data_IF_229223056092
#
_entry.id   IF_229223056092
#
_cell.length_a   1.000
_cell.length_b   1.000
_cell.length_c   1.000
_cell.angle_alpha   90.00
_cell.angle_beta   90.00
_cell.angle_gamma   90.00
#
_symmetry.space_group_name_H-M   'P 1'
#
loop_
_entity.id
_entity.type
_entity.pdbx_description
1 polymer ?
#
# COMPACT_ATOMS: atom_id res chain seq x y z
N UNK A 1 -12.18 -5.01 8.24
CA UNK A 1 -11.69 -6.12 7.50
C UNK A 1 -12.43 -6.88 6.78
N UNK A 2 -13.07 -7.78 7.59
CA UNK A 2 -14.53 -8.21 6.96
C UNK A 2 -15.30 -7.06 5.69
N UNK A 3 -15.61 -6.32 5.80
CA UNK A 3 -16.74 -6.16 4.77
C UNK A 3 -15.76 -5.56 2.91
N UNK A 4 -14.65 -5.18 3.58
CA UNK A 4 -13.28 -4.76 2.39
C UNK A 4 -13.52 -6.52 1.76
N UNK A 5 -13.32 -7.63 2.67
CA UNK A 5 -13.04 -8.83 1.77
C UNK A 5 -14.19 -9.25 0.65
N UNK A 6 -15.32 -8.81 1.38
CA UNK A 6 -16.59 -9.03 0.45
C UNK A 6 -17.21 -7.93 -0.64
N UNK A 7 -16.85 -6.61 -0.17
CA UNK A 7 -16.72 -5.66 -1.10
C UNK A 7 -16.11 -6.42 -2.18
N UNK A 8 -14.68 -6.97 -2.15
CA UNK A 8 -13.54 -7.61 -3.59
C UNK A 8 -14.38 -8.37 -4.09
N UNK A 9 -14.62 -9.41 -2.76
CA UNK A 9 -14.72 -10.76 -3.54
C UNK A 9 -16.23 -10.57 -4.28
N UNK A 10 -17.35 -9.56 -4.24
CA UNK A 10 -18.22 -9.21 -4.83
C UNK A 10 -17.79 -8.32 -6.37
N UNK A 11 -16.88 -7.56 -6.19
CA UNK A 11 -16.32 -7.21 -7.61
C UNK A 11 -15.80 -7.82 -8.29
N UNK A 12 -15.70 -9.18 -7.85
CA UNK A 12 -14.20 -9.81 -8.74
C UNK A 12 -15.15 -11.03 -9.38
N UNK A 13 -16.58 -11.35 -8.48
CA UNK A 13 -17.50 -12.33 -8.87
C UNK A 13 -18.36 -11.88 -10.16
N UNK A 14 -18.25 -10.54 -9.73
CA UNK A 14 -18.81 -9.69 -10.76
C UNK A 14 -18.41 -9.03 -12.48
N UNK A 15 -17.55 -9.47 -12.18
CA UNK A 15 -16.48 -9.53 -13.34
C UNK A 15 -15.95 -10.98 -13.99
N UNK A 16 -16.75 -11.80 -13.43
CA UNK A 16 -17.12 -13.11 -14.00
C UNK A 16 -16.07 -14.17 -13.29
N UNK A 17 -15.18 -13.88 -12.75
CA UNK A 17 -14.33 -15.26 -11.84
C UNK A 17 -15.38 -15.91 -10.39
N UNK A 18 -14.29 -16.60 -10.36
CA UNK A 18 -14.75 -17.63 -9.21
C UNK A 18 -13.95 -17.48 -8.08
N UNK A 19 -14.64 -16.71 -7.09
CA UNK A 19 -13.83 -16.46 -5.95
C UNK A 19 -13.39 -17.48 -4.83
N UNK A 20 -12.34 -17.90 -4.46
CA UNK A 20 -11.68 -18.79 -3.43
C UNK A 20 -11.71 -18.18 -2.11
N UNK A 21 -12.29 -17.80 -1.19
CA UNK A 21 -11.72 -17.14 -0.04
C UNK A 21 -11.00 -17.51 1.22
N UNK A 22 -9.52 -17.20 1.09
CA UNK A 22 -8.60 -17.57 1.49
C UNK A 22 -8.06 -16.61 2.80
N UNK A 23 -8.39 -16.70 3.52
CA UNK A 23 -8.19 -15.38 4.62
C UNK A 23 -6.53 -15.13 4.65
N UNK A 24 -6.72 -13.77 5.46
CA UNK A 24 -4.83 -13.37 5.20
C UNK A 24 -4.20 -13.74 6.15
N UNK A 25 -4.66 -15.37 7.12
CA UNK A 25 -4.11 -15.72 7.89
C UNK A 25 -3.28 -17.03 7.78
N UNK A 26 -3.88 -17.39 6.36
CA UNK A 26 -3.57 -18.67 5.59
C UNK A 26 -1.99 -18.96 5.59
N UNK A 27 -1.34 -19.89 5.83
CA UNK A 27 0.40 -20.52 5.88
C UNK A 27 0.45 -20.60 4.24
N UNK A 28 1.44 -20.13 3.72
CA UNK A 28 1.49 -20.65 2.46
C UNK A 28 1.53 -22.18 1.51
N UNK A 29 1.50 -23.31 2.84
CA UNK A 29 0.85 -24.67 2.42
C UNK A 29 -0.67 -24.30 2.45
N UNK A 30 -1.03 -23.77 3.03
CA UNK A 30 -2.73 -23.99 2.87
C UNK A 30 -2.98 -23.03 1.21
N UNK A 31 -2.31 -21.73 1.36
CA UNK A 31 -2.53 -21.24 -0.43
C UNK A 31 -2.27 -22.08 -1.19
N UNK A 32 -0.97 -22.85 -0.82
CA UNK A 32 -0.70 -23.76 -2.42
C UNK A 32 -1.81 -25.11 -2.20
N UNK A 33 -2.47 -25.65 -1.00
CA UNK A 33 -3.39 -26.77 -1.19
C UNK A 33 -3.92 -26.26 -1.55
N UNK A 34 -4.75 -25.04 -1.57
CA UNK A 34 -5.76 -24.57 -2.05
C UNK A 34 -5.89 -23.98 -3.74
N UNK A 35 -4.88 -23.93 -4.07
CA UNK A 35 -4.34 -23.27 -5.63
C UNK A 35 -4.56 -24.31 -6.62
N UNK A 36 -4.02 -25.43 -5.69
CA UNK A 36 -3.66 -27.24 -6.23
C UNK A 36 -5.15 -27.73 -6.87
N UNK A 37 -5.96 -27.59 -5.08
CA UNK A 37 -7.54 -28.81 -4.90
C UNK A 37 -8.47 -27.77 -6.38
N UNK A 38 -8.73 -26.26 -6.70
CA UNK A 38 -9.23 -25.78 -7.17
C UNK A 38 -8.52 -24.89 -8.69
N UNK A 39 -7.36 -25.35 -9.00
CA UNK A 39 -6.59 -24.90 -10.43
C UNK A 39 -6.48 -23.54 -10.37
N UNK A 40 -6.44 -22.99 -9.42
CA UNK A 40 -6.52 -21.46 -9.18
C UNK A 40 -5.66 -21.39 -10.45
N UNK A 41 -6.11 -19.68 -10.79
CA UNK A 41 -4.99 -19.10 -11.96
C UNK A 41 -4.76 -17.42 -11.78
N UNK A 42 -5.32 -17.21 -10.85
CA UNK A 42 -4.79 -15.78 -9.64
C UNK A 42 -5.28 -15.97 -8.94
N UNK A 43 -3.73 -15.15 -8.07
CA UNK A 43 -3.99 -14.50 -6.76
C UNK A 43 -4.28 -12.59 -6.27
N UNK A 44 -5.04 -13.37 -5.70
CA UNK A 44 -5.55 -11.65 -4.98
C UNK A 44 -5.46 -11.38 -3.22
N UNK A 45 -4.80 -10.01 -3.12
CA UNK A 45 -4.32 -9.80 -1.81
C UNK A 45 -3.57 -8.21 -2.09
N UNK A 46 -3.19 -8.15 -0.43
CA UNK A 46 -2.18 -7.05 -1.07
C UNK A 46 -0.74 -7.71 -1.29
N UNK A 47 0.20 -6.44 -1.60
CA UNK A 47 1.35 -6.55 -2.40
C UNK A 47 2.16 -7.35 -1.65
N UNK A 48 2.48 -7.06 -0.39
CA UNK A 48 3.28 -7.64 0.81
C UNK A 48 2.91 -8.99 0.72
N UNK A 49 1.75 -9.64 0.65
CA UNK A 49 1.38 -11.19 0.85
C UNK A 49 1.46 -11.85 -0.12
N UNK A 50 1.21 -11.17 -1.26
CA UNK A 50 1.48 -12.37 -2.53
C UNK A 50 3.43 -12.36 -2.84
N UNK A 51 4.32 -10.91 -2.43
CA UNK A 51 5.91 -10.88 -2.64
C UNK A 51 6.01 -11.94 -1.90
N UNK A 52 5.50 -12.51 -0.26
CA UNK A 52 5.83 -13.40 0.56
C UNK A 52 5.70 -14.84 -0.09
N UNK A 53 4.18 -14.77 -0.71
CA UNK A 53 4.31 -15.92 -1.06
C UNK A 53 5.30 -15.79 -2.11
N UNK A 54 5.03 -15.36 -3.02
CA UNK A 54 5.93 -15.98 -4.37
C UNK A 54 7.13 -16.55 -3.82
N UNK A 55 7.85 -15.89 -2.92
CA UNK A 55 9.36 -15.68 -2.14
C UNK A 55 9.21 -17.42 -1.60
N UNK A 56 8.47 -17.78 -0.92
CA UNK A 56 7.83 -18.79 -0.34
C UNK A 56 8.29 -19.89 -1.37
N UNK A 57 7.25 -20.07 -2.47
CA UNK A 57 6.19 -20.84 -3.62
C UNK A 57 8.17 -20.97 -4.34
N UNK A 58 9.06 -20.32 -4.58
CA UNK A 58 10.39 -20.01 -5.26
C UNK A 58 11.32 -20.68 -4.30
N UNK A 59 11.50 -20.81 -3.07
CA UNK A 59 12.58 -21.27 -2.19
C UNK A 59 11.88 -23.01 -1.96
N UNK A 60 10.75 -23.18 -2.07
CA UNK A 60 10.48 -24.26 -1.95
C UNK A 60 9.91 -25.23 -2.75
N UNK A 61 10.36 -24.06 -4.66
CA UNK A 61 11.00 -25.01 -5.67
C UNK A 61 9.41 -25.57 -5.91
N UNK A 62 8.25 -24.66 -5.91
CA UNK A 62 6.99 -25.12 -5.83
C UNK A 62 5.82 -24.33 -6.91
N UNK A 63 6.43 -23.60 -7.97
CA UNK A 63 6.42 -22.73 -9.50
C UNK A 63 5.48 -23.83 -10.21
N UNK A 64 6.04 -25.50 -10.37
CA UNK A 64 5.38 -25.97 -10.88
C UNK A 64 4.26 -26.19 -11.00
N UNK A 65 3.54 -26.32 -9.52
CA UNK A 65 2.90 -26.99 -9.06
C UNK A 65 1.75 -26.28 -9.47
N UNK A 66 1.72 -25.25 -9.65
CA UNK A 66 0.69 -23.62 -9.76
C UNK A 66 0.49 -23.45 -11.27
N UNK A 67 -0.61 -22.95 -11.44
CA UNK A 67 -1.18 -21.78 -12.67
C UNK A 67 -1.42 -20.56 -12.94
N UNK A 68 -0.82 -20.01 -11.92
CA UNK A 68 -0.80 -18.86 -11.49
C UNK A 68 -0.35 -17.57 -12.43
N UNK A 69 -1.56 -16.92 -13.58
CA UNK A 69 -1.44 -16.01 -14.55
C UNK A 69 -1.50 -14.72 -14.31
N UNK A 70 -2.44 -14.53 -13.58
CA UNK A 70 -3.13 -13.29 -13.05
C UNK A 70 -2.95 -12.79 -11.27
N UNK A 71 -2.30 -11.52 -11.77
CA UNK A 71 -1.98 -10.91 -9.87
C UNK A 71 -3.04 -9.82 -10.03
N UNK A 72 -4.22 -9.83 -8.84
CA UNK A 72 -5.29 -8.39 -8.54
C UNK A 72 -4.64 -7.80 -6.85
N UNK A 73 -3.66 -6.82 -7.52
CA UNK A 73 -3.49 -6.39 -5.78
C UNK A 73 -3.76 -5.35 -5.46
N UNK A 74 -4.63 -5.29 -3.98
CA UNK A 74 -4.66 -3.76 -3.34
C UNK A 74 -4.10 -3.40 -2.27
N UNK A 75 -3.90 -2.15 -1.54
CA UNK A 75 -4.21 -1.53 -0.49
C UNK A 75 -2.25 -1.27 -0.62
N UNK A 76 -1.47 -1.78 -1.14
CA UNK A 76 -0.15 -1.31 -1.43
C UNK A 76 0.30 -0.87 -3.53
N UNK A 77 1.15 0.11 -3.56
CA UNK A 77 1.52 -0.06 -5.12
C UNK A 77 2.32 -1.24 -5.02
N UNK A 78 2.96 -1.81 -6.09
CA UNK A 78 3.34 -2.89 -6.35
C UNK A 78 4.65 -2.42 -7.05
N UNK A 79 6.24 -2.20 -6.84
CA UNK A 79 7.18 -1.55 -7.39
C UNK A 79 7.50 -2.52 -8.66
N UNK A 80 8.16 -2.23 -9.51
CA UNK A 80 8.81 -2.52 -10.95
C UNK A 80 9.34 -4.22 -10.18
N UNK A 81 10.08 -3.69 -8.98
CA UNK A 81 11.01 -4.85 -9.01
C UNK A 81 10.01 -6.00 -8.75
N UNK A 82 9.13 -5.64 -7.91
CA UNK A 82 8.67 -6.86 -7.50
C UNK A 82 7.41 -7.56 -8.24
N UNK A 83 6.66 -6.94 -9.35
CA UNK A 83 6.48 -7.43 -10.52
C UNK A 83 7.46 -8.31 -11.30
N UNK A 84 8.69 -7.74 -11.48
CA UNK A 84 9.45 -8.62 -12.55
C UNK A 84 10.01 -10.05 -11.05
N UNK A 85 10.05 -9.86 -10.16
CA UNK A 85 10.27 -11.18 -9.61
C UNK A 85 8.96 -12.31 -9.20
N UNK A 86 7.78 -11.67 -9.38
CA UNK A 86 6.37 -12.32 -9.66
C UNK A 86 6.44 -12.60 -10.61
N UNK A 87 6.88 -11.75 -11.91
CA UNK A 87 6.83 -12.34 -13.08
C UNK A 87 8.08 -13.63 -13.57
N UNK A 88 9.38 -13.72 -12.81
CA UNK A 88 10.18 -15.02 -12.78
C UNK A 88 10.10 -15.61 -12.26
N UNK A 89 8.97 -16.16 -11.00
CA UNK A 89 8.50 -17.26 -10.56
C UNK A 89 7.07 -17.88 -11.38
N UNK A 90 6.25 -17.08 -11.48
CA UNK A 90 5.01 -17.37 -11.75
C UNK A 90 5.07 -17.48 -13.32
N UNK A 91 5.79 -16.88 -14.54
CA UNK A 91 5.86 -16.26 -15.65
C UNK A 91 5.94 -17.67 -16.58
N UNK A 92 5.66 -18.15 -17.32
CA UNK A 92 5.73 -19.30 -18.05
C UNK A 92 5.86 -18.20 -19.84
N UNK A 93 7.26 -19.23 -20.43
CA UNK A 93 7.31 -18.93 -21.87
C UNK A 93 6.35 -18.66 -22.43
N UNK A 94 6.26 -17.65 -23.29
CA UNK A 94 5.35 -16.93 -23.94
C UNK A 94 3.97 -16.43 -23.36
N UNK A 95 4.28 -16.17 -22.09
CA UNK A 95 2.47 -16.48 -21.18
C UNK A 95 3.21 -15.43 -19.90
N UNK A 96 2.68 -14.34 -19.97
CA UNK A 96 3.55 -13.21 -19.22
C UNK A 96 2.23 -12.79 -17.90
N UNK A 97 2.34 -12.85 -17.26
CA UNK A 97 1.27 -12.58 -15.84
C UNK A 97 0.92 -11.11 -16.08
N UNK A 98 -0.33 -11.29 -16.12
CA UNK A 98 -1.24 -10.17 -15.83
C UNK A 98 -1.05 -9.37 -14.47
N UNK A 99 -1.14 -8.00 -14.48
CA UNK A 99 -1.35 -7.52 -13.63
C UNK A 99 -2.55 -6.33 -13.41
N UNK A 100 -3.43 -6.68 -12.59
CA UNK A 100 -4.84 -5.43 -12.18
C UNK A 100 -4.64 -4.76 -10.57
N UNK A 101 -4.75 -3.64 -10.70
CA UNK A 101 -4.95 -3.39 -9.13
C UNK A 101 -6.74 -2.73 -8.79
N UNK A 102 -6.53 -2.25 -8.16
CA UNK A 102 -8.19 -1.74 -7.22
C UNK A 102 -7.54 -0.48 -5.95
N UNK A 103 -7.91 0.52 -6.52
CA UNK A 103 -7.94 1.73 -5.17
C UNK A 103 -9.18 1.91 -4.52
N UNK A 104 -9.15 1.48 -2.89
CA UNK A 104 -9.79 1.56 -2.27
C UNK A 104 -9.66 1.87 -0.99
N UNK A 105 -10.65 2.47 -0.47
CA UNK A 105 -10.48 2.50 0.95
C UNK A 105 -11.69 2.24 1.65
N UNK A 106 -11.49 2.32 3.28
CA UNK A 106 -12.43 2.52 4.51
C UNK A 106 -13.67 2.84 3.98
N UNK A 107 -13.21 4.42 4.04
CA UNK A 107 -13.81 5.42 3.69
C UNK A 107 -15.18 5.35 2.82
N UNK A 108 -13.90 5.27 1.82
CA UNK A 108 -14.03 5.82 -0.06
C UNK A 108 -15.30 4.30 -1.09
N UNK A 109 -14.64 3.28 -0.61
CA UNK A 109 -14.87 1.73 -0.98
C UNK A 109 -13.96 2.00 -2.42
N UNK A 110 -14.07 1.30 -3.14
CA UNK A 110 -13.38 1.38 -4.35
C UNK A 110 -14.31 1.71 -5.33
N UNK A 111 -12.67 2.76 -6.29
CA UNK A 111 -13.41 3.24 -7.25
C UNK A 111 -12.81 3.47 -8.27
N UNK A 112 -11.17 3.27 -8.63
CA UNK A 112 -10.41 3.18 -9.57
C UNK A 112 -9.59 2.02 -9.62
N UNK A 113 -9.78 1.37 -10.84
CA UNK A 113 -8.89 0.48 -11.34
C UNK A 113 -7.62 0.16 -12.22
N UNK A 114 -6.46 -0.72 -11.95
CA UNK A 114 -5.39 -0.44 -12.48
C UNK A 114 -5.46 -1.55 -13.55
N UNK A 115 -5.52 -1.51 -15.05
CA UNK A 115 -5.17 -2.64 -15.86
C UNK A 115 -4.43 -1.70 -16.79
N UNK A 116 -3.17 -2.97 -16.95
CA UNK A 116 -2.56 -2.89 -18.02
C UNK A 116 -2.21 -2.75 -19.14
N UNK A 117 -3.27 -4.16 -19.53
CA UNK A 117 -3.78 -4.22 -20.87
C UNK A 117 -4.17 -2.45 -21.55
N UNK A 118 -4.94 -1.66 -20.15
CA UNK A 118 -5.26 -0.15 -21.29
C UNK A 118 -4.00 0.59 -20.92
N UNK A 119 -3.45 0.61 -19.71
CA UNK A 119 -2.35 2.08 -19.44
C UNK A 119 -1.17 1.66 -19.91
N UNK A 120 -1.27 -0.05 -19.90
CA UNK A 120 0.17 -0.36 -19.88
C UNK A 120 1.30 -0.64 -18.63
N UNK A 121 2.12 -1.51 -18.92
CA UNK A 121 3.36 -1.49 -17.38
C UNK A 121 3.88 0.05 -17.20
N UNK A 122 3.89 0.26 -15.75
CA UNK A 122 4.20 1.33 -15.19
C UNK A 122 6.01 1.17 -15.71
N UNK A 123 6.55 2.19 -15.84
CA UNK A 123 7.70 2.95 -15.85
C UNK A 123 8.73 2.86 -14.53
N UNK A 124 7.83 3.28 -13.82
CA UNK A 124 8.43 3.75 -12.05
C UNK A 124 7.43 3.23 -11.44
N UNK A 125 8.04 3.41 -10.01
CA UNK A 125 7.04 2.78 -8.87
C UNK A 125 5.38 3.17 -8.50
N UNK A 126 5.10 4.35 -9.42
CA UNK A 126 3.73 4.69 -9.83
C UNK A 126 2.87 3.59 -9.93
N UNK A 127 1.61 4.18 -9.74
CA UNK A 127 0.77 3.55 -9.50
C UNK A 127 -0.45 3.86 -11.15
N UNK A 128 -0.83 3.51 -12.33
CA UNK A 128 -1.60 3.98 -13.19
C UNK A 128 -3.01 3.30 -13.13
N UNK A 129 -4.16 3.77 -12.19
CA UNK A 129 -5.35 3.58 -12.02
C UNK A 129 -6.65 4.29 -12.68
N UNK A 130 -7.26 3.85 -13.58
CA UNK A 130 -8.72 4.18 -14.18
C UNK A 130 -9.57 4.63 -13.68
N UNK A 131 -10.15 5.29 -13.33
CA UNK A 131 -11.60 5.86 -12.92
C UNK A 131 -12.38 6.71 -13.64
N UNK A 132 -13.93 7.03 -13.32
CA UNK A 132 -14.95 6.98 -14.28
C UNK A 132 -15.34 8.57 -13.39
N UNK A 133 -15.44 9.40 -14.21
CA UNK A 133 -16.01 10.71 -14.15
C UNK A 133 -17.41 11.48 -13.59
N UNK A 134 -18.30 9.96 -14.20
CA UNK A 134 -19.17 10.29 -13.63
C UNK A 134 -19.67 10.10 -12.87
N UNK A 135 -18.77 8.60 -11.93
CA UNK A 135 -18.70 8.14 -10.12
C UNK A 135 -18.49 9.13 -9.36
N UNK A 136 -16.49 9.46 -9.67
CA UNK A 136 -16.23 10.28 -8.79
C UNK A 136 -15.38 11.53 -9.18
N UNK A 137 -15.65 12.93 -8.17
CA UNK A 137 -14.79 13.71 -9.08
C UNK A 137 -13.60 13.72 -8.28
N UNK A 138 -11.98 14.33 -9.11
CA UNK A 138 -11.16 14.45 -8.63
C UNK A 138 -10.51 15.29 -8.72
N UNK A 139 -9.95 15.85 -7.95
CA UNK A 139 -9.34 17.43 -7.04
C UNK A 139 -7.96 17.14 -7.20
N UNK A 140 -7.10 17.72 -7.56
CA UNK A 140 -5.39 17.76 -7.05
C UNK A 140 -4.70 19.00 -6.90
N UNK A 141 -4.74 19.34 -5.54
CA UNK A 141 -3.86 20.65 -5.02
C UNK A 141 -2.71 20.04 -4.67
N UNK A 142 -2.15 21.48 -4.64
CA UNK A 142 -0.71 21.85 -4.38
C UNK A 142 -0.36 21.14 -2.70
N UNK A 143 0.86 20.90 -2.94
CA UNK A 143 1.40 19.89 -1.51
C UNK A 143 1.52 20.99 0.10
N UNK A 144 1.33 22.17 -0.73
CA UNK A 144 1.40 23.15 0.13
C UNK A 144 0.28 23.73 0.93
N UNK A 145 -1.25 23.58 0.21
CA UNK A 145 -2.28 23.68 0.03
C UNK A 145 -2.56 23.53 1.74
N UNK A 146 -3.40 24.66 2.11
CA UNK A 146 -3.80 25.19 3.58
C UNK A 146 -5.31 24.59 3.37
N UNK A 147 -5.37 23.02 3.78
CA UNK A 147 -6.97 22.80 3.67
C UNK A 147 -8.09 23.52 4.49
N UNK A 148 -7.63 24.07 5.80
CA UNK A 148 -8.37 25.31 6.69
C UNK A 148 -9.67 26.24 6.27
N UNK A 149 -8.34 26.57 5.03
CA UNK A 149 -8.88 27.68 4.56
C UNK A 149 -10.32 28.14 3.92
N UNK A 150 -10.96 26.70 3.66
CA UNK A 150 -12.36 26.68 2.69
C UNK A 150 -12.85 27.46 1.46
N UNK A 151 -12.01 28.29 0.99
CA UNK A 151 -11.97 28.77 -0.18
C UNK A 151 -10.92 27.96 -0.89
N UNK A 152 -11.39 27.30 -1.45
CA UNK A 152 -10.56 26.36 -2.93
C UNK A 152 -11.14 26.28 -4.04
N UNK A 153 -10.55 27.38 -5.43
CA UNK A 153 -11.18 26.76 -6.10
C UNK A 153 -11.06 25.14 -6.74
N UNK A 154 -11.80 24.28 -7.37
CA UNK A 154 -11.44 23.93 -8.12
C UNK A 154 -10.18 23.40 -9.04
N UNK A 155 -8.95 22.39 -8.75
CA UNK A 155 -8.23 22.21 -9.36
C UNK A 155 -7.86 21.07 -9.87
N UNK A 156 -8.24 20.42 -11.43
CA UNK A 156 -7.76 19.77 -12.17
C UNK A 156 -6.75 20.78 -12.87
N UNK A 157 -5.95 20.15 -13.35
CA UNK A 157 -4.90 21.00 -14.31
C UNK A 157 -3.95 19.13 -13.95
N UNK A 158 -4.95 18.92 -15.58
CA UNK A 158 -4.08 17.45 -15.94
C UNK A 158 -2.55 17.29 -15.93
N UNK A 159 -1.81 16.71 -15.57
CA UNK A 159 -0.56 16.41 -15.33
C UNK A 159 0.30 17.14 -14.01
N UNK A 160 -0.34 17.80 -13.90
CA UNK A 160 0.29 18.53 -11.96
C UNK A 160 -0.15 17.36 -11.44
N UNK A 161 1.18 17.17 -10.38
CA UNK A 161 1.26 16.45 -9.07
C UNK A 161 0.75 17.02 -7.71
N UNK A 162 -0.22 16.65 -7.15
CA UNK A 162 -0.52 17.36 -5.77
C UNK A 162 -1.44 15.94 -5.00
N UNK A 163 -1.78 16.43 -3.70
CA UNK A 163 -2.74 16.24 -2.54
C UNK A 163 -4.26 15.79 -3.38
N UNK A 164 -4.37 14.37 -3.45
CA UNK A 164 -5.79 13.98 -3.70
C UNK A 164 -7.00 14.24 -2.88
N UNK A 165 -7.78 15.28 -3.54
CA UNK A 165 -9.23 14.95 -3.14
C UNK A 165 -10.25 14.43 -3.66
N UNK A 166 -11.25 14.09 -3.13
CA UNK A 166 -12.05 13.38 -3.85
C UNK A 166 -13.56 13.75 -3.33
N UNK A 167 -14.50 13.17 -4.06
CA UNK A 167 -15.99 13.54 -4.14
C UNK A 167 -16.76 12.55 -4.89
N UNK A 168 -17.54 11.45 -3.75
CA UNK A 168 -18.20 10.88 -4.67
C UNK A 168 -19.58 10.84 -5.15
N UNK A 169 -19.80 10.49 -6.03
CA UNK A 169 -21.23 11.10 -6.87
C UNK A 169 -22.31 9.64 -6.64
N UNK A 170 -22.29 8.57 -6.00
CA UNK A 170 -22.69 7.62 -6.20
C UNK A 170 -22.91 7.08 -4.57
N UNK A 171 -22.50 7.57 -3.98
CA UNK A 171 -22.78 6.75 -2.50
C UNK A 171 -23.75 7.42 -1.47
N UNK A 172 -24.80 6.90 -1.80
CA UNK A 172 -26.10 6.89 -1.11
C UNK A 172 -25.92 6.95 0.80
N UNK A 173 -24.82 6.11 1.21
CA UNK A 173 -24.46 6.23 2.90
C UNK A 173 -23.29 6.80 2.69
N UNK A 174 -23.45 7.61 3.95
CA UNK A 174 -22.08 8.52 4.36
C UNK A 174 -21.03 8.79 3.24
N UNK A 175 -21.67 10.01 2.30
CA UNK A 175 -21.17 10.62 0.70
C UNK A 175 -20.22 11.36 1.45
N UNK A 176 -19.05 11.05 0.51
CA UNK A 176 -18.19 12.12 1.01
C UNK A 176 -17.98 13.27 0.09
N UNK A 177 -17.89 14.27 0.21
CA UNK A 177 -17.67 15.40 0.01
C UNK A 177 -16.12 16.61 0.35
N UNK A 178 -15.96 16.65 -1.12
CA UNK A 178 -13.99 16.79 -1.05
C UNK A 178 -13.18 16.36 0.03
N UNK A 179 -13.37 14.84 0.34
CA UNK A 179 -12.81 14.14 1.19
C UNK A 179 -10.69 14.20 1.19
N UNK A 180 -10.67 14.53 1.65
CA UNK A 180 -8.88 14.66 1.88
C UNK A 180 -8.44 12.86 2.00
N UNK A 181 -8.02 12.78 0.71
CA UNK A 181 -7.19 11.21 0.68
C UNK A 181 -6.21 10.73 1.92
N UNK A 182 -5.55 11.88 1.77
CA UNK A 182 -3.73 11.63 1.63
C UNK A 182 -2.81 11.39 1.12
N UNK A 183 -3.60 11.01 0.02
CA UNK A 183 -2.44 10.25 -1.09
C UNK A 183 -2.32 11.77 -2.25
N UNK A 184 -1.32 11.04 -2.69
CA UNK A 184 -0.79 12.39 -3.62
C UNK A 184 -0.34 11.83 -4.99
N UNK A 185 -0.78 12.49 -6.45
CA UNK A 185 -1.34 11.91 -7.40
C UNK A 185 -1.49 13.06 -8.26
N UNK A 186 -1.47 12.64 -9.38
CA UNK A 186 -2.05 13.67 -10.78
C UNK A 186 -2.72 12.56 -11.76
N UNK A 187 -3.82 13.37 -12.81
CA UNK A 187 -4.64 13.15 -13.58
C UNK A 187 -4.36 13.06 -14.91
N UNK A 188 -4.68 12.38 -15.38
CA UNK A 188 -4.20 12.14 -17.20
C UNK A 188 -4.64 11.81 -17.68
N UNK A 189 -5.23 11.84 -19.43
CA UNK A 189 -5.94 11.37 -20.35
C UNK A 189 -5.88 9.66 -20.15
N UNK A 190 -6.77 8.96 -20.92
CA UNK A 190 -6.26 7.49 -21.16
C UNK A 190 -5.51 7.80 -22.81
N UNK A 191 -4.11 6.46 -22.68
CA UNK A 191 -3.97 6.02 -23.31
C UNK A 191 -4.18 5.99 -24.84
N UNK A 192 -3.48 6.43 -26.22
CA UNK A 192 -4.81 6.75 -27.69
C UNK A 192 -5.25 5.37 -27.96
N UNK A 193 -4.48 4.34 -27.33
CA UNK A 193 -5.11 2.96 -27.15
C UNK A 193 -5.71 2.72 -27.06
N UNK A 194 -6.03 2.98 -25.51
CA UNK A 194 -7.32 2.09 -24.95
C UNK A 194 -8.17 3.22 -24.91
N UNK A 195 -8.41 4.48 -25.43
CA UNK A 195 -9.43 5.10 -25.85
C UNK A 195 -9.94 4.61 -27.31
N UNK A 196 -9.06 4.30 -28.22
CA UNK A 196 -9.89 3.58 -29.09
C UNK A 196 -10.74 2.18 -29.18
N UNK A 197 -9.56 1.40 -28.12
CA UNK A 197 -10.32 0.10 -27.79
C UNK A 197 -12.07 0.60 -26.66
N UNK A 198 -11.85 1.30 -26.02
CA UNK A 198 -13.04 1.39 -25.14
C UNK A 198 -13.89 2.38 -25.86
N UNK A 199 -13.70 3.06 -26.87
CA UNK A 199 -14.91 3.89 -27.60
C UNK A 199 -15.15 5.09 -27.32
N UNK A 200 -16.51 5.21 -26.98
CA UNK A 200 -17.28 6.11 -26.56
C UNK A 200 -17.25 6.65 -24.76
N UNK A 201 -16.64 5.23 -24.26
CA UNK A 201 -16.87 5.34 -22.53
C UNK A 201 -15.73 5.56 -22.35
N UNK A 202 -14.52 6.31 -23.03
CA UNK A 202 -12.99 6.62 -23.40
C UNK A 202 -13.57 8.29 -22.53
N UNK A 203 -14.36 9.10 -23.21
CA UNK A 203 -14.98 10.39 -22.77
C UNK A 203 -14.87 10.69 -21.63
N UNK A 204 -15.34 9.69 -20.62
CA UNK A 204 -15.52 9.54 -18.75
C UNK A 204 -14.85 9.45 -18.15
N UNK A 205 -13.70 8.47 -18.77
CA UNK A 205 -12.54 8.02 -18.15
C UNK A 205 -11.39 8.67 -17.96
N UNK A 206 -10.91 8.77 -16.93
CA UNK A 206 -9.63 8.83 -16.77
C UNK A 206 -8.42 8.49 -16.07
N UNK A 207 -7.13 8.42 -16.16
CA UNK A 207 -6.06 7.79 -15.66
C UNK A 207 -5.42 8.62 -13.86
N UNK A 208 -5.33 8.02 -12.97
CA UNK A 208 -4.89 9.11 -11.97
C UNK A 208 -3.63 8.23 -11.64
N UNK A 209 -2.51 8.26 -11.92
CA UNK A 209 -1.43 7.98 -11.75
C UNK A 209 -0.90 8.49 -10.22
N UNK A 210 -0.91 7.27 -9.22
CA UNK A 210 -1.12 7.41 -7.78
C UNK A 210 0.86 7.40 -7.72
N UNK A 211 1.22 8.34 -6.65
CA UNK A 211 2.67 8.74 -6.39
C UNK A 211 3.06 7.85 -5.09
N UNK A 212 2.22 7.90 -4.35
CA UNK A 212 2.09 7.18 -2.87
C UNK A 212 0.97 8.60 -2.23
N UNK A 213 1.91 8.55 -0.72
CA UNK A 213 0.90 9.16 0.40
C UNK A 213 1.90 10.40 0.76
N UNK A 214 1.22 11.29 1.38
CA UNK A 214 2.15 12.51 1.99
C UNK A 214 2.75 11.72 3.53
N UNK A 215 4.24 11.63 3.06
CA UNK A 215 5.16 10.91 4.29
C UNK A 215 5.40 11.85 5.42
N UNK A 216 4.98 12.69 5.58
CA UNK A 216 4.67 14.26 6.61
C UNK A 216 4.00 13.99 7.77
N UNK A 217 2.98 13.19 7.16
CA UNK A 217 1.69 12.93 8.18
C UNK A 217 1.42 11.43 8.44
N UNK A 218 2.17 10.62 7.68
CA UNK A 218 1.37 8.91 7.82
C UNK A 218 2.58 8.45 6.92
N UNK A 219 2.23 6.92 6.93
CA UNK A 219 2.96 6.18 6.42
C UNK A 219 1.96 4.50 6.40
N UNK A 220 2.93 3.31 5.20
CA UNK A 220 2.17 1.76 5.20
C UNK A 220 2.98 0.89 5.29
N UNK A 221 2.59 0.32 5.85
CA UNK A 221 3.59 -1.25 6.39
C UNK A 221 2.45 -2.10 6.11
N UNK A 222 2.92 -3.29 5.29
CA UNK A 222 2.19 -4.48 5.33
C UNK A 222 0.42 -4.60 5.41
N UNK A 223 0.34 -4.08 3.87
CA UNK A 223 -1.29 -3.75 4.25
C UNK A 223 -1.96 -2.82 4.92
N UNK A 224 -1.50 -1.98 6.14
CA UNK A 224 -2.24 -0.85 6.87
C UNK A 224 -1.23 0.32 6.87
N UNK A 225 -1.91 1.28 7.49
CA UNK A 225 -1.86 2.85 7.85
C UNK A 225 -1.53 3.27 8.71
N UNK A 226 -0.71 3.63 8.65
CA UNK A 226 -0.45 4.34 10.00
C UNK A 226 0.29 5.83 10.47
N UNK A 227 -0.69 6.50 11.07
CA UNK A 227 -0.70 7.90 11.54
C UNK A 227 0.84 8.69 12.45
N UNK A 228 1.45 9.55 11.96
CA UNK A 228 2.40 9.52 12.98
C UNK A 228 1.89 10.97 14.17
N UNK A 229 0.85 11.01 14.04
CA UNK A 229 0.93 11.93 15.14
C UNK A 229 0.09 10.57 16.16
N UNK A 230 -0.47 9.45 15.82
CA UNK A 230 -1.19 9.09 16.71
C UNK A 230 0.32 7.99 17.08
N UNK A 231 1.45 8.15 16.52
CA UNK A 231 2.03 7.19 17.17
C UNK A 231 3.13 8.47 17.65
N UNK A 232 3.23 9.79 18.10
CA UNK A 232 3.74 11.04 18.37
C UNK A 232 2.82 10.62 20.05
N UNK A 233 1.60 10.52 19.93
CA UNK A 233 1.12 10.27 20.93
C UNK A 233 1.28 8.88 22.15
N UNK A 234 1.46 7.99 21.25
CA UNK A 234 1.89 6.64 21.91
C UNK A 234 3.29 6.76 22.43
N UNK A 235 4.48 7.16 21.59
CA UNK A 235 5.44 7.08 22.23
C UNK A 235 6.16 8.46 23.22
N UNK A 236 4.97 9.01 23.30
CA UNK A 236 5.25 10.49 24.56
C UNK A 236 4.69 9.98 25.97
N UNK A 237 3.87 8.55 25.90
CA UNK A 237 3.51 7.77 27.30
C UNK A 237 4.64 8.02 28.27
N UNK A 238 5.01 8.88 29.32
CA UNK A 238 5.64 8.83 30.21
C UNK A 238 6.40 8.01 31.11
N UNK A 239 5.26 6.63 31.24
CA UNK A 239 5.71 5.31 31.64
C UNK A 239 6.70 4.64 30.66
N UNK A 240 6.69 4.75 29.31
CA UNK A 240 7.66 4.60 28.45
C UNK A 240 9.11 5.01 28.57
N UNK A 241 9.54 6.22 28.97
CA UNK A 241 11.07 6.49 29.36
C UNK A 241 11.48 7.06 27.71
N UNK A 242 10.52 7.19 26.58
CA UNK A 242 11.39 7.17 25.60
C UNK A 242 12.12 8.97 25.85
N UNK A 243 13.14 9.01 24.66
CA UNK A 243 13.52 10.04 24.82
C UNK A 243 13.58 10.30 23.07
N UNK A 244 13.72 9.68 22.24
CA UNK A 244 14.21 9.52 20.99
C UNK A 244 13.26 8.16 20.05
N UNK A 245 12.84 8.42 19.23
CA UNK A 245 12.45 7.51 18.52
C UNK A 245 12.08 8.13 16.73
N UNK A 246 12.96 7.11 16.05
CA UNK A 246 12.50 6.96 14.77
C UNK A 246 11.89 5.68 13.92
N UNK A 247 11.41 5.73 12.93
CA UNK A 247 10.77 4.70 12.08
C UNK A 247 11.64 4.79 10.81
N UNK A 248 12.09 3.59 10.55
CA UNK A 248 12.84 3.44 9.13
C UNK A 248 12.46 2.21 8.51
N UNK A 249 11.62 2.11 7.48
CA UNK A 249 11.00 1.71 6.35
C UNK A 249 11.89 1.32 5.34
N UNK A 250 12.70 -0.11 5.47
CA UNK A 250 13.26 -0.57 4.33
C UNK A 250 12.52 -1.97 3.39
N UNK A 251 13.70 -2.41 2.12
CA UNK A 251 13.32 -3.08 1.47
C UNK A 251 14.38 -4.50 2.18
N UNK A 252 14.15 -5.84 2.17
CA UNK A 252 15.08 -7.02 2.27
C UNK A 252 15.43 -7.25 1.04
N UNK A 253 16.68 -8.37 1.93
CA UNK A 253 17.12 -9.05 0.10
C UNK A 253 15.81 -9.90 -0.41
N UNK A 254 14.72 -10.21 0.31
CA UNK A 254 13.58 -10.98 -0.60
C UNK A 254 12.58 -9.89 -1.15
N UNK A 255 13.27 -8.40 -1.70
CA UNK A 255 12.07 -6.96 -1.85
C UNK A 255 10.52 -7.03 -0.75
N UNK A 256 11.21 -7.73 0.23
CA UNK A 256 9.57 -8.06 1.54
C UNK A 256 10.24 -6.44 2.20
N UNK A 257 8.58 -5.94 2.41
CA UNK A 257 8.81 -4.38 3.34
C UNK A 257 9.33 -4.49 4.78
N UNK A 258 10.38 -3.98 5.19
CA UNK A 258 10.68 -3.97 6.96
C UNK A 258 10.57 -2.78 7.21
N UNK A 259 10.16 -3.05 8.51
CA UNK A 259 9.48 -1.85 9.32
C UNK A 259 10.67 -1.87 10.69
N UNK A 260 11.75 -1.23 11.03
CA UNK A 260 12.44 -0.41 12.06
C UNK A 260 12.04 0.42 13.12
N UNK A 261 11.63 -0.15 14.12
CA UNK A 261 11.36 1.31 15.32
C UNK A 261 12.99 1.04 16.06
N UNK A 262 13.29 2.41 16.28
CA UNK A 262 14.44 3.06 16.84
C UNK A 262 14.11 3.83 17.85
N UNK A 263 14.32 2.96 19.17
CA UNK A 263 14.38 3.71 20.29
C UNK A 263 15.43 4.24 21.46
N UNK A 264 14.58 5.77 22.20
CA UNK A 264 16.28 5.55 23.20
C UNK A 264 15.03 5.70 24.44
N UNK A 265 15.70 5.06 25.31
CA UNK A 265 14.79 4.96 26.54
C UNK A 265 15.80 6.18 27.47
N UNK A 266 15.21 6.83 28.43
CA UNK A 266 16.02 7.05 29.65
C UNK A 266 16.39 6.14 30.57
N UNK A 267 17.71 6.01 31.01
CA UNK A 267 18.13 5.49 31.60
C UNK A 267 17.87 5.13 33.61
N UNK A 268 17.57 4.87 34.42
CA UNK A 268 17.83 4.91 35.83
C UNK A 268 16.48 5.96 36.28
N UNK A 269 15.39 5.61 35.65
CA UNK A 269 14.12 5.99 36.32
C UNK A 269 13.19 5.15 36.74
N UNK A 270 13.13 5.07 38.43
CA UNK A 270 12.23 4.19 38.65
C UNK A 270 10.57 4.39 38.19
N UNK A 271 9.74 2.90 37.91
CA UNK A 271 8.70 3.22 37.49
C UNK A 271 8.46 2.87 36.14
N UNK A 272 9.24 2.94 35.01
CA UNK A 272 9.06 2.87 33.26
C UNK A 272 9.00 1.25 33.06
N UNK A 273 8.09 1.18 32.51
CA UNK A 273 7.52 -0.45 32.14
C UNK A 273 9.33 -1.11 31.37
N UNK A 274 9.21 -2.20 31.11
CA UNK A 274 10.06 -2.64 30.58
C UNK A 274 10.63 -2.54 29.05
N UNK A 275 11.40 -2.79 28.34
CA UNK A 275 11.36 -2.71 26.61
C UNK A 275 10.32 -3.78 26.37
N UNK A 276 10.40 -5.11 27.01
CA UNK A 276 9.53 -6.18 26.33
C UNK A 276 8.24 -6.02 26.40
N UNK A 277 7.57 -4.74 27.46
CA UNK A 277 6.16 -4.69 27.33
C UNK A 277 5.79 -3.29 26.20
N UNK A 278 6.74 -2.58 26.26
CA UNK A 278 6.78 -1.48 25.09
C UNK A 278 6.86 -2.53 23.66
N UNK A 279 7.48 -3.66 23.17
CA UNK A 279 7.85 -4.02 22.48
C UNK A 279 6.60 -4.65 21.95
N UNK A 280 5.72 -5.90 23.21
CA UNK A 280 4.60 -6.29 22.73
C UNK A 280 3.76 -5.08 22.63
N UNK A 281 3.22 -3.70 23.11
CA UNK A 281 2.32 -2.80 22.55
C UNK A 281 2.86 -2.11 21.09
N UNK A 282 3.77 -2.62 20.84
CA UNK A 282 4.62 -1.67 19.41
C UNK A 282 3.74 -3.06 18.61
N UNK A 283 4.04 -4.10 18.72
CA UNK A 283 4.02 -5.44 18.21
C UNK A 283 2.01 -5.36 17.91
N UNK A 284 1.56 -5.15 18.69
CA UNK A 284 -0.06 -5.01 18.74
C UNK A 284 -0.55 -3.56 17.69
N UNK A 285 -0.14 -2.85 18.24
CA UNK A 285 0.00 -1.25 17.28
C UNK A 285 -0.15 -1.68 15.96
N UNK A 286 1.21 -2.60 15.25
CA UNK A 286 1.34 -2.65 13.98
C UNK A 286 0.96 -3.89 13.34
N UNK A 287 -0.29 -4.54 14.01
CA UNK A 287 -0.38 -5.74 13.77
C UNK A 287 0.25 -7.04 13.37
N UNK A 288 1.24 -7.24 14.21
CA UNK A 288 2.57 -7.73 13.99
C UNK A 288 2.00 -9.38 14.58
N UNK A 289 2.26 -10.27 13.19
CA UNK A 289 1.51 -11.82 13.58
C UNK A 289 2.71 -12.66 13.11
N UNK A 290 2.55 -13.76 13.34
CA UNK A 290 3.72 -15.17 12.84
C UNK A 290 4.48 -14.86 11.86
N UNK A 291 3.69 -14.47 11.15
CA UNK A 291 3.76 -14.24 9.25
C UNK A 291 4.69 -13.33 9.22
N UNK A 292 4.54 -11.79 9.41
CA UNK A 292 5.04 -10.60 9.68
C UNK A 292 5.84 -10.41 10.66
N UNK A 293 6.17 -11.12 11.36
CA UNK A 293 7.05 -11.05 13.11
C UNK A 293 8.53 -10.78 12.29
N UNK A 294 9.20 -11.35 11.54
CA UNK A 294 10.64 -11.25 10.95
C UNK A 294 10.50 -10.15 10.41
N UNK A 295 9.79 -9.73 9.63
CA UNK A 295 9.86 -8.43 9.41
C UNK A 295 9.66 -6.80 10.00
N UNK A 296 8.96 -7.07 11.45
CA UNK A 296 9.37 -6.10 12.12
C UNK A 296 10.48 -6.21 13.54
N UNK A 297 11.28 -4.69 13.53
CA UNK A 297 12.43 -4.74 14.25
C UNK A 297 12.07 -3.43 15.18
N UNK A 298 11.60 -3.40 16.47
CA UNK A 298 11.75 -2.65 17.52
C UNK A 298 13.08 -3.27 18.88
N UNK A 299 14.04 -1.69 18.44
CA UNK A 299 15.23 -2.23 18.96
C UNK A 299 15.33 -0.75 19.82
N UNK A 300 16.56 -0.91 20.91
CA UNK A 300 17.05 0.06 22.01
C UNK A 300 18.15 0.21 21.09
N UNK A 301 18.38 2.10 20.99
CA UNK A 301 19.52 2.38 20.00
C UNK A 301 20.49 3.97 21.02
N UNK A 302 21.41 3.94 20.89
CA UNK A 302 22.12 5.01 20.90
C UNK A 302 21.49 6.45 20.09
N UNK A 303 22.37 7.34 21.03
CA UNK A 303 21.94 8.77 19.86
C UNK A 303 22.48 8.84 18.94
N UNK A 304 23.24 8.09 18.46
CA UNK A 304 24.32 8.16 17.06
C UNK A 304 23.58 7.57 16.36
N UNK A 305 23.03 6.41 16.04
CA UNK A 305 22.24 5.32 15.21
C UNK A 305 21.43 6.35 14.83
N UNK A 306 20.33 7.20 15.35
CA UNK A 306 19.51 8.04 14.58
C UNK A 306 20.01 8.98 13.37
N UNK A 307 18.80 8.75 12.47
CA UNK A 307 19.31 9.35 11.12
C UNK A 307 18.82 11.11 11.68
N UNK A 308 19.59 11.95 10.76
CA UNK A 308 19.35 13.30 11.17
C UNK A 308 19.03 14.16 9.72
N UNK A 309 18.43 15.06 9.83
CA UNK A 309 18.49 15.73 8.69
C UNK A 309 19.90 16.91 8.28
N UNK A 310 20.28 16.65 6.87
CA UNK A 310 21.51 17.36 6.89
C UNK A 310 21.62 19.04 7.71
N UNK A 311 20.49 19.48 7.33
CA UNK A 311 20.44 20.91 7.57
C UNK A 311 20.32 21.62 8.90
N UNK A 312 19.68 20.53 9.73
CA UNK A 312 19.13 21.08 11.06
C UNK A 312 19.80 20.19 11.93
N UNK A 313 20.40 19.16 11.83
CA UNK A 313 20.73 17.85 12.90
C UNK A 313 19.51 17.74 13.62
N UNK A 314 18.52 17.46 13.69
CA UNK A 314 17.20 17.01 13.71
C UNK A 314 16.73 15.60 13.38
N UNK A 315 16.47 14.28 14.25
CA UNK A 315 16.39 13.63 14.30
C UNK A 315 14.75 13.27 13.21
N UNK A 316 14.88 12.66 11.66
CA UNK A 316 13.59 12.38 10.90
C UNK A 316 12.88 11.43 11.65
N UNK A 317 11.94 11.54 11.95
CA UNK A 317 11.04 10.26 12.35
C UNK A 317 10.87 9.51 11.55
N UNK A 318 10.26 9.62 10.13
CA UNK A 318 10.16 9.15 9.38
C UNK A 318 11.19 8.61 8.29
N UNK A 319 11.92 7.47 7.82
CA UNK A 319 13.76 7.13 7.09
C UNK A 319 12.30 6.53 6.22
N UNK A 320 12.18 7.03 5.33
CA UNK A 320 12.06 5.92 3.97
C UNK A 320 13.33 5.48 3.03
N UNK A 321 13.70 4.23 2.97
CA UNK A 321 14.39 3.61 2.62
C UNK A 321 14.55 2.29 1.24
N UNK A 322 13.21 2.40 1.07
CA UNK A 322 12.31 1.20 -0.13
C UNK A 322 12.55 1.79 -1.52
N UNK A 323 12.78 1.42 -1.88
CA UNK A 323 13.80 1.42 -3.42
C UNK A 323 14.57 1.41 -3.69
N UNK A 324 15.27 1.77 -2.47
CA UNK A 324 16.96 2.90 -2.27
C UNK A 324 17.73 2.08 -1.90
N UNK A 325 18.21 0.54 -3.22
CA UNK A 325 19.36 -0.22 -3.01
C UNK A 325 20.12 0.26 -3.91
N UNK A 326 21.31 0.82 -3.10
CA UNK A 326 22.81 0.99 -4.04
C UNK A 326 23.46 -0.51 -4.13
#
# INVERSE_FOLDING_TARGET
MYRALDLVTDIIENAGASVLPVGHLASPQEILAACKAYGANALAGDTSQIVQFTSWVESAKMSDCLHINKIFYTSESMSRSQRSYIQSVFGRDGLPVIFSSLLASAEMGPWAVGCFDLTGPQKDDTADLIFDTRHMIVEVMPLDFDLSTGQSPCRIVEGETGMLIVTSLQRLRNPLVRYVTGDIGSIHHLPTSASLQLGKESEHLRVLRLHGRDLRNSFKWQGEYFELDTLKELMSNPSWGIVLWQIVLADNQSNCETLEIRLMQKTGTDGLIAHEDILEILKDHFYVHANNESLFHANLHSRDDFIRSLSGNKVIKLVDRRGKMG
#
